data_IF_082709594465
#
_entry.id   IF_082709594465
#
_cell.length_a   1.000
_cell.length_b   1.000
_cell.length_c   1.000
_cell.angle_alpha   90.00
_cell.angle_beta   90.00
_cell.angle_gamma   90.00
#
_symmetry.space_group_name_H-M   'P 1'
#
loop_
_entity.id
_entity.type
_entity.pdbx_description
1 polymer ?
#
# COMPACT_ATOMS: atom_id res chain seq x y z
N UNK A 1 -10.03 -2.94 11.80
CA UNK A 1 -9.39 -2.80 10.06
C UNK A 1 -8.87 -1.49 9.62
N UNK A 2 -7.43 -1.61 10.04
CA UNK A 2 -6.70 -0.48 10.05
C UNK A 2 -6.58 0.64 8.35
N UNK A 3 -7.03 1.85 8.23
CA UNK A 3 -7.05 2.23 6.91
C UNK A 3 -5.62 2.66 7.16
N UNK A 4 -4.35 3.01 5.49
CA UNK A 4 -3.34 3.89 5.52
C UNK A 4 -3.56 5.32 5.78
N UNK A 5 -3.65 6.10 6.64
CA UNK A 5 -4.01 7.14 6.52
C UNK A 5 -2.56 7.88 6.56
N UNK A 6 -2.41 9.06 5.26
CA UNK A 6 -1.37 9.82 5.05
C UNK A 6 -1.56 10.88 5.91
N UNK A 7 -0.13 11.44 6.04
CA UNK A 7 0.37 12.59 6.98
C UNK A 7 1.46 13.39 6.17
N UNK A 8 1.50 14.44 6.04
CA UNK A 8 2.71 15.34 5.73
C UNK A 8 3.46 16.63 6.33
N UNK A 9 4.04 16.98 6.62
CA UNK A 9 5.08 17.46 7.31
C UNK A 9 5.94 18.85 6.93
N UNK A 10 6.14 20.01 7.35
CA UNK A 10 7.41 20.56 6.32
C UNK A 10 8.55 21.02 7.46
N UNK A 11 8.39 20.26 8.58
CA UNK A 11 9.22 20.52 10.11
C UNK A 11 9.77 19.00 10.65
N UNK A 12 8.77 18.34 10.56
CA UNK A 12 8.91 17.20 10.86
C UNK A 12 8.09 16.74 12.57
N UNK A 13 7.47 17.69 12.97
CA UNK A 13 6.97 17.96 14.15
C UNK A 13 5.34 18.11 14.12
N UNK A 14 5.00 19.18 13.10
CA UNK A 14 4.09 19.26 13.03
C UNK A 14 3.13 19.01 11.53
N UNK A 15 2.09 18.19 12.24
CA UNK A 15 1.74 16.69 10.82
C UNK A 15 0.54 17.56 10.13
N UNK A 16 0.05 17.66 8.74
CA UNK A 16 -1.29 17.78 8.24
C UNK A 16 -1.77 16.50 7.67
N UNK A 17 -3.20 16.13 8.22
CA UNK A 17 -3.68 15.12 6.82
C UNK A 17 -3.63 15.51 5.43
N UNK A 18 -3.10 14.48 4.77
CA UNK A 18 -2.84 13.86 3.31
C UNK A 18 -3.09 13.25 2.54
N UNK A 19 -4.58 12.63 3.61
CA UNK A 19 -5.73 11.56 2.63
C UNK A 19 -5.40 10.15 2.99
N UNK A 20 -6.06 9.37 2.47
CA UNK A 20 -5.56 8.06 2.91
C UNK A 20 -5.28 6.92 1.18
N UNK A 21 -4.48 5.86 2.20
CA UNK A 21 -4.56 5.11 0.50
C UNK A 21 -4.20 3.66 1.05
N UNK A 22 -4.89 2.67 -0.11
CA UNK A 22 -4.48 1.08 0.69
C UNK A 22 -6.08 1.11 0.91
N UNK A 23 -6.64 1.58 1.29
CA UNK A 23 -7.82 1.90 1.82
C UNK A 23 -9.41 1.12 0.52
N UNK A 24 -9.22 0.66 -0.67
CA UNK A 24 -10.10 0.26 -1.47
C UNK A 24 -9.03 -1.00 -1.83
N UNK A 25 -10.07 -1.85 -2.53
CA UNK A 25 -9.45 -3.10 -2.73
C UNK A 25 -8.87 -3.12 -4.24
N UNK A 26 -8.16 -3.77 -4.75
CA UNK A 26 -7.10 -3.64 -6.09
C UNK A 26 -7.66 -5.14 -6.92
N UNK A 27 -7.55 -4.97 -8.10
CA UNK A 27 -8.19 -5.98 -9.53
C UNK A 27 -7.09 -7.06 -9.72
N UNK A 28 -5.71 -6.48 -9.28
CA UNK A 28 -4.50 -7.56 -9.55
C UNK A 28 -4.77 -9.02 -8.66
N UNK A 29 -4.31 -10.20 -9.06
CA UNK A 29 -3.91 -11.06 -8.49
C UNK A 29 -4.13 -11.10 -7.18
N UNK A 30 -4.46 -11.93 -6.17
CA UNK A 30 -4.42 -11.55 -4.16
C UNK A 30 -4.59 -10.32 -3.92
N UNK A 31 -4.92 -9.53 -4.98
CA UNK A 31 -4.59 -7.94 -4.44
C UNK A 31 -6.29 -7.19 -4.25
N UNK A 32 -6.94 -8.14 -4.28
CA UNK A 32 -8.74 -7.85 -3.96
C UNK A 32 -8.99 -7.33 -2.81
N UNK A 33 -8.09 -7.01 -1.48
CA UNK A 33 -8.96 -6.70 -0.37
C UNK A 33 -8.12 -5.21 0.10
N UNK A 34 -8.59 -4.69 1.12
CA UNK A 34 -7.50 -3.69 1.39
C UNK A 34 -6.10 -3.78 1.70
N UNK A 35 -5.27 -3.32 1.54
CA UNK A 35 -3.37 -3.27 1.67
C UNK A 35 -3.30 -3.24 3.13
N UNK A 36 -2.57 -3.69 3.46
CA UNK A 36 -2.12 -3.97 5.11
C UNK A 36 -1.03 -4.10 5.26
N UNK A 37 -0.28 -2.85 6.44
CA UNK A 37 1.23 -3.04 6.74
C UNK A 37 2.01 -2.34 5.81
N UNK A 38 2.03 -0.94 5.68
CA UNK A 38 2.53 -0.83 4.02
C UNK A 38 4.00 -0.24 4.46
N UNK A 39 5.22 -0.16 2.99
CA UNK A 39 6.51 0.30 4.09
C UNK A 39 7.02 0.81 2.31
N UNK A 40 7.30 2.26 2.27
CA UNK A 40 7.93 2.84 1.36
C UNK A 40 9.31 3.20 0.67
N UNK A 41 9.67 2.63 -0.30
CA UNK A 41 10.82 2.72 -1.15
C UNK A 41 10.83 4.19 -1.59
N UNK A 42 11.79 4.97 -2.14
CA UNK A 42 12.28 6.05 -3.31
C UNK A 42 13.21 5.40 -3.67
N UNK A 43 13.48 5.57 -4.90
CA UNK A 43 14.78 5.48 -5.87
C UNK A 43 14.39 6.39 -7.05
N UNK A 44 15.70 7.63 -6.38
CA UNK A 44 15.55 8.83 -7.40
C UNK A 44 14.54 9.78 -7.22
N UNK A 45 13.75 9.61 -8.50
CA UNK A 45 12.23 10.28 -8.26
C UNK A 45 11.14 9.40 -8.05
N UNK A 46 11.34 8.27 -8.43
CA UNK A 46 10.27 7.48 -7.88
C UNK A 46 9.50 6.71 -6.68
N UNK A 47 8.75 6.85 -6.22
CA UNK A 47 8.09 6.09 -4.82
C UNK A 47 7.58 4.98 -4.98
N UNK A 48 7.53 3.89 -4.13
CA UNK A 48 6.81 2.77 -4.15
C UNK A 48 6.23 2.07 -2.64
N UNK A 49 5.36 2.02 -3.10
CA UNK A 49 4.52 1.26 -1.74
C UNK A 49 4.48 0.21 -1.80
N UNK A 50 4.96 -0.80 -0.65
CA UNK A 50 5.14 -2.49 -0.64
C UNK A 50 4.05 -2.28 0.71
N UNK A 51 3.51 -3.46 0.27
CA UNK A 51 2.34 -4.02 1.04
C UNK A 51 1.59 -5.31 1.30
N UNK A 52 1.02 -5.82 2.15
CA UNK A 52 0.44 -7.32 2.29
C UNK A 52 -0.97 -7.03 2.05
N UNK A 53 -1.84 -8.16 1.53
CA UNK A 53 -2.88 -8.45 1.61
C UNK A 53 -3.21 -9.92 2.23
N UNK A 54 -4.49 -10.12 2.50
CA UNK A 54 -5.17 -11.65 2.86
C UNK A 54 -5.75 -11.96 2.29
N UNK A 55 -5.68 -12.55 0.87
CA UNK A 55 -6.30 -12.76 -0.47
C UNK A 55 -7.48 -13.82 0.04
N UNK A 56 -7.44 -14.64 1.18
CA UNK A 56 -8.98 -15.32 1.10
C UNK A 56 -10.00 -14.28 2.19
N UNK A 57 -9.43 -13.52 2.68
CA UNK A 57 -10.29 -12.60 3.77
C UNK A 57 -11.06 -11.79 2.73
N UNK A 58 -12.00 -12.81 2.08
CA UNK A 58 -13.18 -11.70 1.24
C UNK A 58 -14.07 -12.25 2.23
N UNK A 59 -15.25 -10.53 2.04
CA UNK A 59 -16.57 -10.92 2.43
C UNK A 59 -16.56 -11.03 4.16
N UNK A 60 -15.46 -10.63 4.60
CA UNK A 60 -15.51 -10.55 6.17
C UNK A 60 -15.86 -11.73 7.03
N UNK A 61 -15.48 -12.73 5.90
CA UNK A 61 -15.54 -14.26 6.34
C UNK A 61 -14.35 -14.42 7.74
N UNK A 62 -14.99 -14.84 8.89
CA UNK A 62 -14.59 -14.59 10.72
C UNK A 62 -13.03 -15.14 10.93
N UNK A 63 -12.26 -14.34 11.03
CA UNK A 63 -11.00 -13.93 11.62
C UNK A 63 -10.92 -15.15 13.07
N UNK A 64 -12.02 -16.09 13.28
CA UNK A 64 -11.56 -17.55 13.93
C UNK A 64 -11.05 -18.64 13.31
N UNK A 65 -11.02 -19.20 11.93
CA UNK A 65 -10.42 -19.99 11.68
C UNK A 65 -8.79 -19.59 11.26
N UNK A 66 -8.44 -20.62 11.88
CA UNK A 66 -6.98 -20.78 11.46
C UNK A 66 -6.48 -21.37 10.91
N UNK A 67 -6.90 -21.48 9.56
CA UNK A 67 -6.82 -21.84 8.09
C UNK A 67 -5.78 -20.82 7.34
N UNK A 68 -5.18 -21.89 6.59
CA UNK A 68 -3.95 -20.85 5.63
C UNK A 68 -4.58 -20.32 4.70
N UNK A 69 -5.58 -19.76 4.18
CA UNK A 69 -6.56 -19.14 3.04
C UNK A 69 -6.87 -17.91 4.11
N UNK A 70 -7.04 -17.54 5.26
CA UNK A 70 -7.02 -16.89 5.93
C UNK A 70 -6.08 -15.95 6.29
N UNK A 71 -4.73 -17.03 6.36
CA UNK A 71 -3.71 -16.59 6.84
C UNK A 71 -2.75 -15.74 6.18
N UNK A 72 -2.85 -16.74 4.88
CA UNK A 72 -2.00 -16.31 3.31
C UNK A 72 -1.90 -14.92 3.27
N UNK A 73 -0.53 -14.62 3.33
CA UNK A 73 -0.26 -13.17 3.05
C UNK A 73 0.24 -13.04 1.56
N UNK A 74 -0.07 -12.25 0.50
CA UNK A 74 0.77 -11.39 -0.99
C UNK A 74 1.03 -10.51 -0.54
N UNK A 75 2.33 -10.43 -0.53
CA UNK A 75 3.42 -8.87 -1.05
C UNK A 75 2.57 -8.15 -2.16
N UNK A 76 2.53 -6.98 -2.29
CA UNK A 76 1.87 -6.30 -3.26
C UNK A 76 2.71 -5.29 -3.64
N UNK A 77 2.74 -4.47 -4.79
CA UNK A 77 3.62 -2.88 -4.75
C UNK A 77 2.76 -2.11 -5.59
N UNK A 78 2.67 -0.87 -5.48
CA UNK A 78 2.23 0.66 -6.49
C UNK A 78 3.13 1.41 -6.30
N UNK A 79 2.89 1.83 -7.37
CA UNK A 79 4.07 3.32 -7.18
C UNK A 79 2.73 4.23 -7.10
N UNK A 80 3.26 5.23 -6.24
CA UNK A 80 3.24 6.35 -5.51
C UNK A 80 3.25 7.61 -6.52
N UNK A 81 2.53 8.71 -6.43
CA UNK A 81 2.02 9.58 -7.25
C UNK A 81 2.28 11.03 -6.05
N UNK A 82 2.28 11.82 -6.89
CA UNK A 82 1.74 13.22 -5.96
C UNK A 82 1.04 14.09 -6.60
N UNK A 83 0.00 14.51 -6.27
CA UNK A 83 -0.88 15.46 -7.33
C UNK A 83 -1.36 16.66 -6.78
N UNK A 84 -0.92 17.56 -6.86
CA UNK A 84 -1.50 19.00 -6.33
C UNK A 84 -1.38 18.94 -4.69
N UNK A 85 0.25 18.26 -3.94
CA UNK A 85 0.59 17.99 -2.87
C UNK A 85 -0.08 17.01 -2.29
N UNK A 86 -0.79 16.34 -3.02
CA UNK A 86 -1.76 14.66 -2.39
C UNK A 86 -0.90 13.69 -2.74
N UNK A 87 -0.88 13.01 -1.71
CA UNK A 87 -0.05 11.10 -2.24
C UNK A 87 -1.42 10.60 -2.67
N UNK A 88 -0.80 9.91 -4.03
CA UNK A 88 -2.04 9.07 -4.38
C UNK A 88 -1.30 7.81 -4.61
N UNK A 89 -1.98 6.87 -4.60
CA UNK A 89 -1.98 5.34 -5.10
C UNK A 89 -3.16 4.71 -5.63
N UNK A 90 -2.85 4.79 -7.20
CA UNK A 90 -3.55 3.98 -7.57
C UNK A 90 -2.82 2.69 -7.92
N UNK A 91 -3.30 1.78 -7.26
CA UNK A 91 -3.25 0.44 -7.01
C UNK A 91 -3.17 -0.71 -8.74
N UNK A 92 -3.93 -0.57 -9.33
CA UNK A 92 -4.49 -0.88 -10.57
C UNK A 92 -3.58 -0.50 -11.31
N UNK A 93 -2.63 0.70 -11.81
CA UNK A 93 -2.56 1.87 -12.67
C UNK A 93 -0.98 1.00 -12.89
N UNK A 94 -0.97 0.50 -14.48
CA UNK A 94 0.21 -0.05 -14.57
C UNK A 94 1.92 0.73 -14.45
N UNK A 95 3.02 0.24 -14.05
CA UNK A 95 4.15 0.59 -14.05
C UNK A 95 5.01 -0.58 -13.94
N UNK A 96 6.28 0.05 -14.20
CA UNK A 96 7.73 -0.53 -14.25
C UNK A 96 8.28 -0.82 -13.28
N UNK A 97 8.63 -1.61 -12.30
CA UNK A 97 9.49 -1.54 -11.34
C UNK A 97 11.17 -1.07 -11.15
N UNK A 98 11.13 0.45 -11.28
CA UNK A 98 12.76 0.26 -11.28
C UNK A 98 13.45 0.62 -9.90
N UNK A 99 13.58 -0.64 -9.80
CA UNK A 99 14.78 -0.59 -8.12
C UNK A 99 16.15 -1.03 -8.82
N UNK A 100 17.20 -0.68 -7.98
CA UNK A 100 18.51 -0.65 -8.52
C UNK A 100 19.36 -0.66 -7.41
N UNK A 101 20.59 -1.31 -6.91
CA UNK A 101 21.38 -0.84 -6.09
C UNK A 101 21.82 0.20 -5.75
N UNK A 102 21.84 0.59 -5.13
CA UNK A 102 22.32 2.02 -4.20
C UNK A 102 23.77 2.26 -5.07
N UNK A 103 23.85 3.21 -5.55
CA UNK A 103 25.29 3.73 -6.57
C UNK A 103 25.85 4.46 -4.96
N UNK A 104 26.79 3.25 -4.04
CA UNK A 104 27.52 3.26 -2.85
C UNK A 104 29.25 3.25 -3.36
#
# INVERSE_FOLDING_TARGET
MERASVFRSDDLTTWERNGIILDQPGKRSDDGTIGLHADVVVQGEEGYVFYFTHPGRVNGHHEDSNSYELRRSSIQVAKLEVVDGVLICDRDKEFELNLGADDR
#
